data_IF_771637158142
#
_entry.id   IF_771637158142
#
_cell.length_a   1.000
_cell.length_b   1.000
_cell.length_c   1.000
_cell.angle_alpha   90.00
_cell.angle_beta   90.00
_cell.angle_gamma   90.00
#
_symmetry.space_group_name_H-M   'P 1'
#
loop_
_entity.id
_entity.type
_entity.pdbx_description
1 polymer ?
#
# COMPACT_ATOMS: atom_id res chain seq x y z
N UNK A 1 -25.38 -0.22 15.21
CA UNK A 1 -25.58 -1.16 14.45
C UNK A 1 -24.84 -2.20 15.66
N UNK A 2 -25.30 -3.56 15.63
CA UNK A 2 -25.28 -4.94 16.39
C UNK A 2 -24.71 -5.78 15.17
N UNK A 3 -23.46 -6.32 15.20
CA UNK A 3 -23.04 -7.00 14.14
C UNK A 3 -22.55 -8.80 14.38
N UNK A 4 -23.39 -8.74 15.96
CA UNK A 4 -23.66 -10.13 16.10
C UNK A 4 -24.97 -10.20 16.28
N UNK A 5 -25.76 -9.52 15.79
CA UNK A 5 -27.26 -9.92 15.31
C UNK A 5 -27.35 -9.88 14.27
N UNK A 6 -26.85 -8.53 13.23
CA UNK A 6 -27.30 -8.26 11.74
C UNK A 6 -26.76 -9.88 10.82
N UNK A 7 -25.58 -10.81 11.39
CA UNK A 7 -25.09 -11.66 10.55
C UNK A 7 -24.25 -11.00 9.52
N UNK A 8 -23.67 -9.76 9.53
CA UNK A 8 -22.69 -9.48 8.12
C UNK A 8 -21.64 -10.51 8.02
N UNK A 9 -21.43 -10.39 6.65
CA UNK A 9 -19.75 -11.61 6.13
C UNK A 9 -19.28 -10.44 5.66
N UNK A 10 -17.93 -10.38 5.60
CA UNK A 10 -16.70 -10.21 4.96
C UNK A 10 -16.87 -10.70 3.67
N UNK A 11 -16.05 -9.87 2.46
CA UNK A 11 -15.51 -10.39 1.47
C UNK A 11 -14.87 -11.93 1.59
N UNK A 12 -14.51 -12.14 2.26
CA UNK A 12 -14.02 -13.78 2.14
C UNK A 12 -15.22 -14.68 2.34
N UNK A 13 -16.39 -14.12 3.01
CA UNK A 13 -17.48 -14.88 3.18
C UNK A 13 -17.42 -15.31 5.15
N UNK A 14 -16.13 -14.89 5.59
CA UNK A 14 -16.83 -15.27 7.05
C UNK A 14 -17.58 -14.08 8.19
N UNK A 15 -17.97 -14.35 8.89
CA UNK A 15 -18.97 -13.73 10.41
C UNK A 15 -17.71 -12.72 10.45
N UNK A 16 -18.66 -11.55 10.29
CA UNK A 16 -18.31 -10.06 10.95
C UNK A 16 -19.12 -9.94 12.25
N UNK A 17 -18.23 -10.20 13.42
CA UNK A 17 -18.56 -10.14 15.11
C UNK A 17 -18.00 -9.20 15.45
N UNK A 18 -18.65 -8.32 16.80
CA UNK A 18 -18.07 -7.61 17.01
C UNK A 18 -16.83 -7.25 17.55
N UNK A 19 -16.52 -9.20 17.99
CA UNK A 19 -14.85 -9.45 18.75
C UNK A 19 -14.22 -9.11 17.21
N UNK A 20 -14.72 -9.77 15.87
CA UNK A 20 -13.89 -9.73 15.23
C UNK A 20 -13.72 -8.27 14.18
N UNK A 21 -14.45 -7.45 14.48
CA UNK A 21 -14.76 -5.78 13.63
C UNK A 21 -13.68 -5.43 14.95
N UNK A 22 -13.41 -5.60 16.44
CA UNK A 22 -12.21 -4.72 16.99
C UNK A 22 -10.87 -5.21 16.61
N UNK A 23 -10.76 -6.85 16.50
CA UNK A 23 -9.75 -7.06 16.08
C UNK A 23 -8.80 -6.68 14.73
N UNK A 24 -9.76 -6.60 13.73
CA UNK A 24 -9.63 -6.03 12.38
C UNK A 24 -9.28 -4.43 12.65
N UNK A 25 -9.89 -4.04 13.49
CA UNK A 25 -9.40 -2.03 13.85
C UNK A 25 -7.91 -1.98 14.72
N UNK A 26 -7.76 -3.18 15.31
CA UNK A 26 -6.69 -3.17 16.07
C UNK A 26 -5.50 -3.51 14.74
N UNK A 27 -5.36 -4.57 14.23
CA UNK A 27 -4.46 -4.71 13.06
C UNK A 27 -4.29 -3.56 12.13
N UNK A 28 -5.54 -3.21 11.83
CA UNK A 28 -5.35 -1.79 11.49
C UNK A 28 -4.29 -0.89 11.53
N UNK A 29 -4.80 -0.28 12.74
CA UNK A 29 -4.33 0.93 13.87
C UNK A 29 -2.77 0.26 13.93
N UNK A 30 -2.37 -0.85 14.05
CA UNK A 30 -1.00 -1.23 14.23
C UNK A 30 -0.18 -1.47 13.02
N UNK A 31 -0.71 -1.59 12.37
CA UNK A 31 -0.09 -1.08 10.86
C UNK A 31 0.22 -0.03 10.69
N UNK A 32 -0.60 1.08 10.71
CA UNK A 32 -0.94 2.23 10.68
C UNK A 32 0.05 3.14 11.41
N UNK A 33 0.31 2.76 12.80
CA UNK A 33 1.52 3.49 13.49
C UNK A 33 3.01 2.98 13.67
N UNK A 34 3.33 2.26 12.60
CA UNK A 34 4.90 1.24 11.66
C UNK A 34 4.99 2.42 10.79
N UNK A 35 4.27 3.38 10.37
CA UNK A 35 4.38 4.35 9.13
C UNK A 35 4.68 2.68 7.57
N UNK A 36 5.01 3.73 6.73
CA UNK A 36 5.40 2.44 5.35
C UNK A 36 6.76 2.05 5.73
N UNK A 37 7.15 0.92 5.89
CA UNK A 37 8.16 0.17 6.03
C UNK A 37 9.51 0.35 5.60
N UNK A 38 10.86 1.01 6.26
CA UNK A 38 12.19 1.04 4.98
C UNK A 38 12.10 -0.39 3.98
N UNK A 39 12.50 0.13 2.55
CA UNK A 39 12.99 -0.42 1.93
C UNK A 39 14.46 -1.03 1.64
N UNK A 40 14.82 -0.38 2.40
CA UNK A 40 16.01 -1.05 3.48
C UNK A 40 16.41 -1.97 4.70
N UNK A 41 16.52 -2.77 5.21
CA UNK A 41 17.17 -3.58 6.53
C UNK A 41 16.50 -2.59 7.75
N UNK A 42 15.50 -3.34 8.46
CA UNK A 42 14.65 -2.20 9.58
C UNK A 42 15.49 -1.63 10.36
N UNK A 43 14.73 -0.42 10.37
CA UNK A 43 15.78 1.33 10.67
C UNK A 43 16.93 1.49 10.51
N UNK A 44 16.82 1.13 8.56
CA UNK A 44 17.84 2.20 7.69
C UNK A 44 17.20 3.31 6.70
N UNK A 45 17.65 4.40 6.03
CA UNK A 45 17.08 4.92 5.47
C UNK A 45 17.64 4.35 4.09
N UNK A 46 16.13 4.18 3.01
CA UNK A 46 16.69 3.57 1.64
C UNK A 46 16.87 4.55 0.92
N UNK A 47 18.25 3.84 0.20
CA UNK A 47 18.80 4.59 -1.28
C UNK A 47 17.82 5.65 -1.96
N UNK A 48 18.27 6.85 -2.34
CA UNK A 48 17.29 7.73 -3.12
C UNK A 48 18.09 8.07 -4.50
N UNK A 49 17.64 7.95 -5.40
CA UNK A 49 17.63 8.18 -6.87
C UNK A 49 16.91 9.31 -7.37
N UNK A 50 17.86 10.79 -7.57
CA UNK A 50 17.10 11.65 -8.32
C UNK A 50 17.50 11.32 -10.04
N UNK A 51 16.50 11.59 -10.65
CA UNK A 51 16.43 11.75 -12.31
C UNK A 51 16.24 12.93 -13.14
N UNK A 52 16.53 13.05 -13.93
CA UNK A 52 15.98 13.84 -14.55
C UNK A 52 15.34 13.20 -15.95
N UNK A 53 14.51 13.55 -16.04
CA UNK A 53 12.80 12.47 -16.85
C UNK A 53 12.22 13.82 -18.11
N UNK A 54 12.08 13.46 -18.98
CA UNK A 54 11.31 14.73 -20.27
C UNK A 54 9.92 14.99 -19.47
N UNK A 55 9.12 15.82 -19.75
CA UNK A 55 7.65 16.41 -18.67
C UNK A 55 6.87 15.49 -18.89
N UNK A 56 6.55 14.75 -20.38
CA UNK A 56 5.65 13.93 -20.74
C UNK A 56 5.64 12.14 -19.64
N UNK A 57 6.87 12.29 -19.80
CA UNK A 57 7.14 10.74 -19.06
C UNK A 57 6.78 11.12 -17.15
N UNK A 58 7.29 12.47 -16.65
CA UNK A 58 7.03 12.40 -14.77
C UNK A 58 4.95 12.64 -15.52
N UNK A 59 4.56 13.31 -16.04
CA UNK A 59 2.72 13.38 -15.97
C UNK A 59 2.23 12.29 -16.21
N UNK A 60 2.74 11.26 -16.93
CA UNK A 60 2.21 9.98 -17.60
C UNK A 60 2.44 8.99 -16.27
N UNK A 61 3.78 8.78 -15.63
CA UNK A 61 3.93 8.17 -14.15
C UNK A 61 2.74 8.37 -13.38
N UNK A 62 2.16 9.91 -13.44
CA UNK A 62 1.85 10.26 -11.90
C UNK A 62 0.45 9.91 -12.37
N UNK A 63 0.00 10.32 -13.76
CA UNK A 63 -1.56 9.97 -14.06
C UNK A 63 -1.75 8.25 -13.75
N UNK A 64 -0.64 7.66 -14.20
CA UNK A 64 -0.66 5.95 -13.50
C UNK A 64 -0.66 5.92 -12.14
N UNK A 65 0.14 6.49 -11.54
CA UNK A 65 0.09 6.13 -10.00
C UNK A 65 -1.47 6.36 -8.92
N UNK A 66 -1.79 7.61 -9.82
CA UNK A 66 -3.59 7.88 -9.38
C UNK A 66 -4.17 7.10 -9.77
N UNK A 67 -4.39 6.80 -10.92
CA UNK A 67 -5.44 5.46 -11.27
C UNK A 67 -5.12 4.03 -11.02
N UNK A 68 -3.78 3.46 -10.32
CA UNK A 68 -3.62 2.02 -9.71
C UNK A 68 -3.80 2.82 -7.97
N UNK A 69 -4.10 3.81 -7.52
CA UNK A 69 -3.69 3.96 -6.37
C UNK A 69 -2.54 3.88 -5.12
N UNK A 70 -1.41 3.96 -6.36
CA UNK A 70 -0.11 3.69 -5.64
C UNK A 70 0.62 4.63 -5.82
N UNK A 71 1.67 4.73 -5.40
CA UNK A 71 2.77 5.61 -5.16
C UNK A 71 4.15 5.65 -6.73
N UNK A 72 4.45 7.06 -7.29
CA UNK A 72 5.20 7.15 -8.58
C UNK A 72 6.35 6.71 -7.76
N UNK A 73 7.26 6.38 -6.50
CA UNK A 73 8.67 5.65 -6.55
C UNK A 73 7.78 4.47 -6.11
N UNK A 74 6.46 3.78 -6.13
CA UNK A 74 6.63 2.54 -6.70
C UNK A 74 6.80 1.65 -7.75
N UNK A 75 5.86 2.44 -8.67
CA UNK A 75 5.82 2.58 -9.92
C UNK A 75 7.18 2.24 -10.67
N UNK A 76 7.99 3.69 -10.41
CA UNK A 76 9.68 3.55 -10.76
C UNK A 76 10.38 2.50 -10.39
N UNK A 77 9.97 2.47 -9.73
CA UNK A 77 10.95 0.85 -8.65
C UNK A 77 10.95 -0.25 -9.76
N UNK A 78 9.34 -0.25 -9.54
CA UNK A 78 8.52 -1.87 -10.32
C UNK A 78 9.16 -1.71 -11.80
N UNK A 79 9.12 -0.70 -12.35
CA UNK A 79 9.72 -0.66 -13.81
C UNK A 79 11.01 -0.24 -14.03
N UNK A 80 11.84 -0.25 -13.04
CA UNK A 80 13.12 -0.34 -12.92
C UNK A 80 13.69 -1.92 -12.81
N UNK A 81 13.20 -2.60 -12.05
CA UNK A 81 13.22 -3.91 -11.27
C UNK A 81 12.53 -4.89 -12.67
N UNK A 82 11.46 -5.10 -13.49
CA UNK A 82 11.30 -5.33 -14.70
C UNK A 82 12.49 -5.47 -15.91
N UNK A 83 12.86 -4.14 -16.19
CA UNK A 83 14.22 -3.80 -16.94
C UNK A 83 15.11 -4.01 -16.85
N UNK A 84 16.03 -4.16 -15.54
CA UNK A 84 17.19 -4.65 -14.67
C UNK A 84 17.02 -6.69 -14.35
N UNK A 85 16.03 -6.97 -14.22
CA UNK A 85 16.16 -8.40 -14.58
C UNK A 85 15.73 -9.07 -15.90
N UNK A 86 16.41 -8.37 -16.53
CA UNK A 86 16.69 -8.50 -17.92
C UNK A 86 18.42 -9.03 -18.18
#
# INVERSE_FOLDING_TARGET
>A
MDLDAEGVRLADGSRLTEARAQELAQEVLHAAGRGRPSLSAPGGRSPQLRLSVPEQLRDGLRARADTEERSVSELAREALERNLAS
#
